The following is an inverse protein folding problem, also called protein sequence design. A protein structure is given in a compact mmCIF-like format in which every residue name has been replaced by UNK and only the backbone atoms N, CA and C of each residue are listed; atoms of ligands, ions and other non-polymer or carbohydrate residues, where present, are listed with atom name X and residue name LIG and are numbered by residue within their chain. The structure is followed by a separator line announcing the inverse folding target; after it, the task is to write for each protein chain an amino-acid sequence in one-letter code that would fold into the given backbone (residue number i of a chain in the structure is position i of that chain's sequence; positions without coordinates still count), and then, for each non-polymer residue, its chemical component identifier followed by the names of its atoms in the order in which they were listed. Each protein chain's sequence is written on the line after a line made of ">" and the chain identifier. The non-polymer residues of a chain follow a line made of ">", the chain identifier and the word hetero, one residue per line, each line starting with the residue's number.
data_IF_511481519195
#
_entry.id   IF_511481519195
#
_cell.length_a   1.000
_cell.length_b   1.000
_cell.length_c   1.000
_cell.angle_alpha   90.00
_cell.angle_beta   90.00
_cell.angle_gamma   90.00
#
_symmetry.space_group_name_H-M   'P 1'
#
loop_
_entity.id
_entity.type
_entity.pdbx_description
1 polymer ?
#
# COMPACT_ATOMS: atom_id res chain seq x y z
N UNK A 1 -1.83 -27.10 -20.09
CA UNK A 1 -1.52 -28.69 -19.13
C UNK A 1 -2.58 -29.40 -19.27
N UNK A 2 -2.24 -30.29 -19.65
CA UNK A 2 -3.31 -31.61 -20.34
C UNK A 2 -4.57 -30.30 -21.46
N UNK A 3 -5.43 -30.70 -21.28
CA UNK A 3 -6.67 -29.86 -22.21
C UNK A 3 -6.58 -28.38 -21.58
N UNK A 4 -6.43 -27.82 -20.47
CA UNK A 4 -6.39 -26.35 -20.11
C UNK A 4 -5.16 -25.87 -20.43
N UNK A 5 -5.40 -24.23 -21.40
CA UNK A 5 -4.50 -23.10 -21.52
C UNK A 5 -4.38 -22.00 -20.21
N UNK A 6 -3.39 -21.53 -19.89
CA UNK A 6 -3.36 -21.02 -18.92
C UNK A 6 -2.71 -19.85 -19.77
N UNK A 7 -3.48 -17.97 -19.49
CA UNK A 7 -3.22 -17.22 -20.70
C UNK A 7 -3.31 -16.22 -19.84
N UNK A 8 -2.27 -14.95 -19.83
CA UNK A 8 -2.12 -13.77 -19.22
C UNK A 8 -3.70 -13.05 -19.51
N UNK A 9 -4.17 -11.64 -18.87
CA UNK A 9 -5.37 -11.29 -18.97
C UNK A 9 -5.36 -10.50 -20.39
N UNK A 10 -4.37 -10.14 -21.39
CA UNK A 10 -4.19 -9.63 -22.56
C UNK A 10 -4.33 -11.01 -23.21
N UNK A 11 -3.90 -11.54 -22.94
CA UNK A 11 -3.81 -12.71 -24.08
C UNK A 11 -2.50 -13.31 -24.97
N UNK A 12 -1.34 -12.07 -24.10
CA UNK A 12 0.12 -12.07 -25.04
C UNK A 12 1.17 -13.32 -24.62
N UNK A 13 2.12 -13.28 -25.50
CA UNK A 13 3.04 -13.95 -24.80
C UNK A 13 3.96 -12.99 -24.18
N UNK A 14 4.65 -12.56 -23.29
CA UNK A 14 5.50 -11.84 -23.11
C UNK A 14 6.96 -12.10 -22.99
N UNK A 15 7.68 -13.63 -23.81
CA UNK A 15 8.56 -14.10 -23.56
C UNK A 15 9.63 -13.89 -22.47
N UNK A 16 11.04 -14.12 -22.39
CA UNK A 16 11.60 -14.09 -20.69
C UNK A 16 11.07 -12.86 -20.04
N UNK A 17 11.04 -12.46 -19.12
CA UNK A 17 10.55 -11.75 -18.34
C UNK A 17 11.36 -12.21 -16.80
N UNK A 18 11.52 -11.07 -16.29
CA UNK A 18 12.28 -10.52 -15.38
C UNK A 18 11.10 -11.24 -13.51
N UNK A 19 11.60 -12.03 -12.72
CA UNK A 19 10.60 -12.00 -11.55
C UNK A 19 9.52 -10.55 -11.10
N UNK A 20 10.05 -9.66 -11.10
CA UNK A 20 9.71 -8.61 -11.03
C UNK A 20 8.49 -8.02 -11.83
N UNK A 21 8.42 -8.36 -13.56
CA UNK A 21 7.38 -7.55 -14.12
C UNK A 21 6.52 -9.03 -14.03
N UNK A 22 7.01 -10.40 -13.67
CA UNK A 22 5.60 -11.17 -13.18
C UNK A 22 4.60 -10.51 -12.34
N UNK A 23 5.08 -10.15 -11.25
CA UNK A 23 4.48 -9.70 -10.04
C UNK A 23 3.78 -8.55 -10.11
N UNK A 24 4.75 -7.58 -10.93
CA UNK A 24 4.16 -5.98 -11.72
C UNK A 24 2.86 -6.36 -12.61
N UNK A 25 2.53 -6.91 -13.18
CA UNK A 25 2.06 -7.14 -14.59
C UNK A 25 1.44 -8.18 -14.24
N UNK A 26 1.22 -9.26 -12.89
CA UNK A 26 0.51 -9.68 -12.63
C UNK A 26 0.20 -10.79 -14.12
N UNK A 27 1.18 -11.60 -14.27
CA UNK A 27 1.64 -12.37 -15.30
C UNK A 27 1.50 -14.19 -15.06
N UNK A 28 -0.09 -14.70 -15.43
CA UNK A 28 -0.89 -15.83 -14.76
C UNK A 28 0.74 -16.34 -15.50
N UNK A 29 0.94 -16.76 -16.65
CA UNK A 29 1.84 -17.57 -17.29
C UNK A 29 3.35 -17.73 -16.56
N UNK A 30 3.66 -16.57 -15.80
CA UNK A 30 5.01 -16.40 -15.33
C UNK A 30 4.84 -16.67 -13.68
N UNK A 31 3.73 -16.65 -12.81
CA UNK A 31 3.07 -17.24 -11.51
C UNK A 31 2.92 -19.09 -12.00
N UNK A 32 2.24 -19.34 -13.08
CA UNK A 32 1.91 -20.62 -12.91
C UNK A 32 3.27 -21.49 -13.15
N UNK A 33 4.14 -21.14 -13.73
CA UNK A 33 5.65 -21.72 -13.92
C UNK A 33 6.60 -21.76 -12.33
N UNK A 34 6.56 -20.52 -11.98
CA UNK A 34 6.81 -20.61 -10.57
C UNK A 34 6.41 -21.44 -9.76
N UNK A 35 4.57 -21.72 -9.64
CA UNK A 35 3.81 -22.55 -8.80
C UNK A 35 4.38 -23.93 -8.87
N UNK A 36 4.60 -24.28 -10.04
CA UNK A 36 5.22 -25.36 -10.70
C UNK A 36 6.65 -25.98 -10.28
N UNK A 37 7.68 -25.09 -10.62
CA UNK A 37 8.59 -24.84 -10.28
C UNK A 37 9.03 -25.21 -8.47
N UNK A 38 8.25 -24.25 -7.63
CA UNK A 38 8.24 -24.34 -6.59
C UNK A 38 7.50 -25.76 -5.63
N UNK A 39 6.94 -26.50 -6.29
CA UNK A 39 6.57 -27.78 -6.20
C UNK A 39 5.41 -27.71 -5.00
N UNK A 40 4.73 -28.86 -4.61
CA UNK A 40 3.67 -29.10 -4.15
C UNK A 40 3.80 -29.20 -2.26
N UNK A 41 5.13 -29.49 -1.78
CA UNK A 41 5.43 -29.37 -0.66
C UNK A 41 5.59 -28.23 0.20
N UNK A 42 6.32 -27.66 -1.26
CA UNK A 42 6.80 -26.01 -0.65
C UNK A 42 5.45 -25.16 -0.69
N UNK A 43 4.63 -25.47 -1.75
CA UNK A 43 3.45 -24.58 -1.91
C UNK A 43 1.83 -25.02 -0.56
N UNK A 44 2.08 -25.98 -0.21
CA UNK A 44 1.21 -26.17 0.93
C UNK A 44 1.90 -25.77 2.30
N UNK A 45 3.04 -26.02 2.61
CA UNK A 45 4.29 -25.20 3.87
C UNK A 45 3.36 -23.94 4.02
N UNK A 46 3.55 -23.49 2.65
CA UNK A 46 3.37 -21.55 2.69
C UNK A 46 1.78 -21.46 3.01
N UNK A 47 1.50 -21.87 2.27
CA UNK A 47 -0.09 -21.73 2.39
C UNK A 47 -0.69 -21.38 3.78
N UNK A 48 -0.17 -22.95 4.57
CA UNK A 48 -0.30 -22.90 5.71
C UNK A 48 -0.01 -22.37 6.74
N UNK A 49 1.71 -21.76 6.58
CA UNK A 49 2.32 -20.69 6.89
C UNK A 49 1.48 -19.16 7.34
N UNK A 50 1.15 -19.00 6.09
CA UNK A 50 0.20 -17.62 5.84
C UNK A 50 -1.47 -18.06 6.37
N UNK A 51 -1.30 -19.29 7.16
CA UNK A 51 -2.78 -19.22 7.69
C UNK A 51 -4.15 -19.48 7.22
N UNK A 52 -3.67 -19.82 5.76
CA UNK A 52 -5.06 -20.19 5.10
C UNK A 52 -5.57 -21.98 5.67
N UNK A 53 -6.39 -21.99 5.24
CA UNK A 53 -7.53 -23.14 5.46
C UNK A 53 -7.48 -22.80 7.06
N UNK A 54 -7.59 -22.38 7.83
CA UNK A 54 -7.63 -22.10 9.34
C UNK A 54 -8.70 -20.36 9.69
N UNK A 55 -9.58 -20.53 10.44
CA UNK A 55 -10.11 -19.46 11.11
C UNK A 55 -8.72 -18.25 11.85
N UNK A 56 -9.07 -17.08 11.37
CA UNK A 56 -7.83 -16.36 12.23
C UNK A 56 -7.80 -15.98 13.51
N UNK A 57 -9.44 -16.46 13.85
CA UNK A 57 -9.77 -16.47 15.70
C UNK A 57 -10.11 -14.90 15.81
N UNK A 58 -10.88 -14.08 15.10
CA UNK A 58 -11.20 -12.89 15.08
C UNK A 58 -12.56 -13.34 16.45
N UNK A 59 -12.44 -12.35 17.39
CA UNK A 59 -13.88 -12.31 17.92
C UNK A 59 -15.17 -12.30 17.62
N UNK A 60 -15.83 -12.67 16.31
CA UNK A 60 -16.96 -12.67 15.82
C UNK A 60 -17.41 -14.53 15.80
N UNK A 61 -18.51 -14.51 16.20
CA UNK A 61 -18.99 -16.33 15.55
C UNK A 61 -18.80 -15.99 13.94
N UNK A 62 -19.31 -17.60 13.87
CA UNK A 62 -19.11 -17.94 12.69
C UNK A 62 -18.09 -17.65 11.97
N UNK A 63 -16.52 -18.01 12.13
CA UNK A 63 -15.66 -17.12 11.15
C UNK A 63 -15.56 -18.75 10.31
N UNK A 64 -15.60 -18.36 8.80
CA UNK A 64 -15.05 -19.54 7.73
C UNK A 64 -13.57 -19.96 7.44
N UNK A 65 -13.21 -21.30 7.59
CA UNK A 65 -11.96 -21.62 7.70
C UNK A 65 -11.21 -21.45 6.26
N UNK A 66 -11.96 -21.08 4.98
CA UNK A 66 -11.61 -21.54 3.44
C UNK A 66 -11.67 -22.80 3.36
N UNK A 67 -10.67 -23.28 2.43
CA UNK A 67 -10.34 -24.47 2.10
C UNK A 67 -9.65 -24.75 0.99
N UNK A 68 -8.13 -25.51 1.31
CA UNK A 68 -7.11 -25.78 0.61
C UNK A 68 -7.17 -27.38 0.51
N UNK A 69 -6.70 -27.53 -0.78
CA UNK A 69 -6.98 -28.86 -1.42
C UNK A 69 -5.73 -29.64 -0.41
N UNK A 70 -5.86 -30.69 0.03
CA UNK A 70 -4.76 -31.71 0.08
C UNK A 70 -3.72 -32.13 -0.09
N UNK A 71 -2.72 -32.02 0.03
CA UNK A 71 -0.67 -32.18 -0.50
C UNK A 71 -1.18 -33.46 -1.47
N UNK A 72 -1.64 -34.52 -0.79
CA UNK A 72 -1.68 -35.84 -1.90
C UNK A 72 -2.46 -35.86 -3.05
N UNK A 73 -3.77 -34.61 -3.09
CA UNK A 73 -4.78 -34.16 -4.26
C UNK A 73 -4.26 -33.33 -4.91
N UNK A 74 -3.49 -32.64 -4.69
CA UNK A 74 -2.93 -31.70 -5.65
C UNK A 74 -1.82 -32.15 -7.10
N UNK A 75 -2.60 -31.73 -8.29
CA UNK A 75 -1.85 -31.90 -9.33
C UNK A 75 -1.02 -30.75 -9.78
N UNK A 76 -0.09 -30.90 -11.20
CA UNK A 76 0.32 -29.88 -11.38
C UNK A 76 -0.61 -28.58 -11.83
N UNK A 77 -1.69 -29.05 -12.41
CA UNK A 77 -2.92 -27.70 -13.42
C UNK A 77 -3.63 -27.18 -11.69
N UNK A 78 -3.46 -27.56 -10.78
CA UNK A 78 -3.58 -27.11 -9.18
C UNK A 78 -2.54 -26.06 -8.83
N UNK A 79 -1.39 -27.13 -8.64
CA UNK A 79 -0.14 -26.20 -8.34
C UNK A 79 0.27 -24.88 -9.66
N UNK A 80 -0.34 -24.97 -10.50
CA UNK A 80 -0.28 -23.59 -11.65
C UNK A 80 -1.23 -22.04 -11.08
N UNK A 81 -2.52 -23.05 -11.22
CA UNK A 81 -3.77 -22.27 -10.41
C UNK A 81 -4.18 -21.58 -9.20
N UNK A 82 -3.64 -22.04 -8.40
CA UNK A 82 -3.23 -21.66 -7.07
C UNK A 82 -2.31 -21.00 -6.68
N UNK A 83 -0.85 -20.91 -8.04
CA UNK A 83 -0.40 -19.60 -7.97
C UNK A 83 -0.22 -18.11 -8.06
N UNK A 84 -1.46 -17.91 -9.01
CA UNK A 84 -2.16 -17.00 -9.31
C UNK A 84 -3.94 -16.49 -8.34
N UNK A 85 -3.96 -17.36 -7.58
CA UNK A 85 -5.26 -17.23 -6.88
C UNK A 85 -6.41 -17.96 -7.23
N UNK A 86 -6.22 -18.95 -7.99
CA UNK A 86 -7.53 -20.00 -8.76
C UNK A 86 -7.33 -21.34 -8.02
N UNK A 87 -8.51 -21.87 -7.67
CA UNK A 87 -8.77 -23.81 -7.03
C UNK A 87 -7.92 -23.05 -5.59
N UNK A 88 -8.28 -22.29 -5.02
CA UNK A 88 -8.47 -21.78 -3.63
C UNK A 88 -9.20 -20.67 -3.21
N UNK A 89 -9.65 -21.03 -2.02
CA UNK A 89 -10.67 -20.45 -1.33
C UNK A 89 -10.14 -20.12 0.47
N UNK A 90 -10.54 -18.73 0.12
CA UNK A 90 -10.01 -18.03 0.96
C UNK A 90 -11.16 -17.08 2.09
N UNK A 91 -10.99 -16.32 3.38
CA UNK A 91 -11.63 -15.52 3.48
C UNK A 91 -11.10 -14.39 3.30
N UNK A 92 -11.53 -12.73 3.37
CA UNK A 92 -11.20 -11.99 3.07
C UNK A 92 -10.33 -11.59 4.72
N UNK A 93 -10.84 -11.75 5.64
CA UNK A 93 -9.72 -11.68 6.74
C UNK A 93 -8.06 -12.61 7.17
N UNK A 94 -8.71 -13.81 6.30
CA UNK A 94 -7.56 -14.68 6.28
C UNK A 94 -6.20 -13.69 4.84
N UNK A 95 -6.65 -13.08 3.94
CA UNK A 95 -6.14 -12.48 3.15
C UNK A 95 -5.98 -11.27 3.50
N UNK A 96 -6.23 -10.14 4.72
CA UNK A 96 -5.73 -9.26 5.34
C UNK A 96 -4.70 -9.71 6.57
N UNK A 97 -4.85 -11.09 6.77
CA UNK A 97 -3.65 -11.59 8.24
C UNK A 97 -2.19 -11.60 7.38
N UNK A 98 -2.35 -12.65 6.24
CA UNK A 98 -1.56 -12.73 5.42
C UNK A 98 -0.78 -11.59 5.23
N UNK A 99 -1.40 -10.96 4.37
CA UNK A 99 -0.62 -9.73 3.70
C UNK A 99 -0.34 -8.92 4.86
N UNK A 100 -0.69 -9.20 6.24
CA UNK A 100 -0.04 -7.74 7.37
C UNK A 100 1.26 -9.01 7.91
N UNK A 101 1.34 -9.83 7.18
CA UNK A 101 2.52 -10.45 7.61
C UNK A 101 4.12 -9.44 6.45
N UNK A 102 3.36 -9.47 5.34
CA UNK A 102 4.42 -8.38 4.32
C UNK A 102 4.70 -6.99 4.68
N UNK A 103 3.13 -6.16 5.25
CA UNK A 103 3.28 -5.30 6.07
C UNK A 103 4.20 -5.03 6.71
N UNK A 104 4.35 -6.29 7.45
CA UNK A 104 5.08 -5.71 9.08
C UNK A 104 6.13 -6.94 9.41
N UNK A 105 7.40 -7.08 8.40
CA UNK A 105 8.41 -7.41 8.39
C UNK A 105 8.55 -8.46 8.70
N UNK A 106 7.28 -9.83 8.34
CA UNK A 106 7.37 -10.95 8.06
C UNK A 106 6.51 -11.34 9.05
N UNK A 107 6.11 -10.89 10.11
CA UNK A 107 5.17 -11.13 11.48
C UNK A 107 3.50 -10.72 11.13
N UNK A 108 3.36 -12.20 10.48
CA UNK A 108 1.56 -12.53 10.59
C UNK A 108 0.99 -11.77 11.88
N UNK A 109 -0.17 -10.66 11.99
CA UNK A 109 -0.88 -10.57 12.89
C UNK A 109 -1.98 -10.87 12.95
N UNK A 110 -2.73 -11.49 14.34
CA UNK A 110 -4.33 -11.72 14.31
C UNK A 110 -5.16 -10.43 14.09
N UNK A 111 -6.09 -10.63 13.39
CA UNK A 111 -6.93 -9.49 13.42
C UNK A 111 -8.18 -9.30 14.83
N UNK A 112 -8.07 -8.13 14.73
CA UNK A 112 -9.14 -8.03 16.19
C UNK A 112 -10.42 -7.01 16.28
N UNK A 113 -11.32 -7.21 16.61
CA UNK A 113 -12.41 -6.20 16.32
C UNK A 113 -12.55 -5.32 17.68
N UNK A 114 -12.36 -6.31 18.61
CA UNK A 114 -12.74 -5.42 20.31
C UNK A 114 -11.60 -5.09 20.57
N UNK A 115 -11.33 -3.70 20.71
CA UNK A 115 -10.43 -3.56 21.60
C UNK A 115 -10.21 -3.46 22.71
N UNK A 116 -11.24 -2.84 23.77
CA UNK A 116 -11.36 -2.80 25.36
C UNK A 116 -13.09 -3.49 25.19
N UNK A 117 -12.92 -3.97 26.79
CA UNK A 117 -14.32 -4.80 27.31
C UNK A 117 -13.96 -3.56 28.35
N UNK A 118 -15.14 -2.70 29.11
CA UNK A 118 -15.52 -1.68 30.08
C UNK A 118 -16.60 -2.49 30.84
N UNK A 119 -16.30 -2.89 32.44
CA UNK A 119 -16.92 -3.37 33.03
C UNK A 119 -17.89 -1.85 33.57
N UNK A 120 -19.60 -2.34 33.48
CA UNK A 120 -20.18 -1.40 34.31
C UNK A 120 -20.13 -0.67 35.27
N UNK A 121 -19.24 -1.68 36.41
CA UNK A 121 -19.05 -1.37 37.98
C UNK A 121 -17.57 -0.23 38.23
N UNK A 122 -16.71 -0.36 37.00
CA UNK A 122 -15.79 0.49 37.00
C UNK A 122 -14.24 -0.15 37.18
N UNK A 123 -14.94 -1.83 37.39
CA UNK A 123 -13.60 -2.81 37.95
C UNK A 123 -12.89 -3.22 36.15
N UNK A 124 -11.38 -3.69 36.41
CA UNK A 124 -10.88 -3.94 35.62
C UNK A 124 -11.35 -3.58 33.74
N UNK A 125 -10.83 -2.73 33.33
CA UNK A 125 -10.66 -2.87 31.95
C UNK A 125 -10.08 -4.17 30.71
N UNK A 126 -10.64 -4.88 30.43
CA UNK A 126 -9.29 -5.40 29.32
C UNK A 126 -9.24 -5.22 28.14
N UNK A 127 -8.47 -4.97 28.11
CA UNK A 127 -7.31 -4.11 26.67
C UNK A 127 -6.81 -5.43 25.69
N UNK A 128 -7.33 -5.21 24.94
CA UNK A 128 -7.24 -6.62 23.89
C UNK A 128 -5.73 -6.22 23.35
N UNK A 129 -4.70 -7.02 23.44
CA UNK A 129 -3.46 -7.25 23.11
C UNK A 129 -3.16 -7.65 21.62
N UNK A 130 -1.75 -6.68 21.09
CA UNK A 130 -1.58 -7.52 19.63
C UNK A 130 -0.85 -8.71 19.54
N UNK A 131 -1.18 -9.91 18.55
CA UNK A 131 -0.98 -10.95 18.74
C UNK A 131 -0.34 -11.67 17.45
N UNK A 132 0.48 -12.10 17.30
CA UNK A 132 1.37 -12.87 16.36
C UNK A 132 0.88 -13.91 16.02
N UNK A 133 0.08 -13.88 14.99
CA UNK A 133 -0.44 -15.40 14.39
C UNK A 133 0.67 -15.98 13.32
N UNK A 134 2.38 -15.65 13.24
CA UNK A 134 3.27 -16.07 12.97
C UNK A 134 4.05 -15.42 11.95
N UNK A 135 5.48 -16.09 11.37
CA UNK A 135 6.37 -15.47 10.47
C UNK A 135 6.68 -16.28 9.44
N UNK A 136 5.59 -16.30 8.34
CA UNK A 136 5.59 -17.29 7.33
C UNK A 136 7.31 -16.95 6.66
N UNK A 137 7.49 -15.72 6.31
CA UNK A 137 8.78 -15.11 6.08
C UNK A 137 9.74 -14.43 6.42
N UNK A 138 11.04 -14.50 6.27
CA UNK A 138 12.18 -13.30 6.90
C UNK A 138 11.81 -11.98 6.61
N UNK A 139 12.33 -11.22 7.07
CA UNK A 139 11.77 -9.49 7.14
C UNK A 139 12.73 -9.14 5.58
N UNK A 140 13.75 -9.39 5.40
CA UNK A 140 14.92 -9.25 4.34
C UNK A 140 13.52 -9.58 2.65
N UNK A 141 12.87 -10.84 2.84
CA UNK A 141 11.88 -11.16 1.62
C UNK A 141 10.60 -10.24 1.88
N UNK A 142 10.19 -10.11 3.52
CA UNK A 142 9.12 -9.54 3.49
C UNK A 142 9.38 -8.10 2.72
N UNK A 143 10.35 -6.95 3.00
CA UNK A 143 10.79 -5.66 2.46
C UNK A 143 11.04 -5.96 0.94
N UNK A 144 11.83 -7.11 0.41
CA UNK A 144 11.58 -7.22 -1.19
C UNK A 144 10.20 -7.33 -1.75
N UNK A 145 9.18 -8.29 -1.25
CA UNK A 145 8.05 -8.25 -1.71
C UNK A 145 7.01 -7.10 -1.92
N UNK A 146 7.43 -5.79 -0.43
CA UNK A 146 6.64 -4.48 -0.27
C UNK A 146 7.54 -3.84 -1.50
N UNK A 147 8.95 -3.81 -1.82
CA UNK A 147 9.06 -2.80 -2.75
C UNK A 147 8.72 -3.02 -4.18
N UNK A 148 8.45 -4.84 -4.53
CA UNK A 148 8.00 -4.71 -5.87
C UNK A 148 6.66 -4.51 -6.21
N UNK A 149 5.29 -4.73 -5.16
CA UNK A 149 3.73 -4.83 -4.48
C UNK A 149 4.11 -2.67 -4.76
N UNK A 150 5.16 -1.81 -4.61
CA UNK A 150 5.17 -0.45 -4.47
C UNK A 150 4.81 -0.14 -5.61
N UNK A 151 5.98 -1.01 -6.61
CA UNK A 151 6.07 -0.93 -8.53
C UNK A 151 4.74 -1.25 -9.22
N UNK A 152 3.88 -1.88 -8.77
CA UNK A 152 2.78 -2.34 -9.18
C UNK A 152 1.99 -1.16 -9.20
N UNK A 153 1.89 -0.22 -8.35
CA UNK A 153 1.02 0.76 -7.62
C UNK A 153 2.02 2.06 -8.38
N UNK A 154 3.55 2.34 -8.60
CA UNK A 154 3.92 3.39 -8.96
C UNK A 154 4.29 3.16 -10.67
N UNK A 155 4.61 1.74 -10.90
CA UNK A 155 4.83 2.21 -12.41
C UNK A 155 3.92 0.41 -13.27
N UNK A 156 3.06 0.22 -12.51
CA UNK A 156 2.04 -1.10 -13.25
C UNK A 156 1.26 -0.83 -13.16
N UNK A 157 0.16 -2.25 -13.34
CA UNK A 157 -1.18 -2.17 -13.41
C UNK A 157 -2.12 -1.54 -12.08
N UNK A 158 -1.67 -1.30 -10.92
CA UNK A 158 -2.50 -1.18 -9.74
C UNK A 158 -2.44 0.59 -9.71
N UNK A 159 -2.04 1.66 -10.68
CA UNK A 159 -1.79 2.91 -10.45
C UNK A 159 -2.90 3.72 -10.51
N UNK A 160 -3.82 2.59 -10.40
CA UNK A 160 -5.44 3.98 -10.15
C UNK A 160 -5.42 3.50 -8.63
N UNK A 161 -4.77 3.26 -7.75
CA UNK A 161 -4.48 2.70 -6.25
C UNK A 161 -3.69 3.90 -5.65
N UNK A 162 -3.08 4.77 -6.69
CA UNK A 162 -1.83 5.49 -6.04
C UNK A 162 -2.58 7.22 -4.97
N UNK A 163 -1.64 7.19 -3.93
CA UNK A 163 -2.26 8.17 -3.14
C UNK A 163 -1.26 9.14 -2.92
N UNK A 164 -1.19 10.14 -3.33
CA UNK A 164 -0.83 11.67 -3.87
C UNK A 164 0.42 11.73 -2.52
N UNK A 165 1.43 12.08 -2.74
CA UNK A 165 2.11 12.30 -1.48
C UNK A 165 2.93 11.20 -0.41
N UNK A 166 2.29 9.43 -0.66
CA UNK A 166 2.56 8.65 -0.30
C UNK A 166 3.03 7.36 -1.14
N UNK A 167 3.76 6.76 -0.53
CA UNK A 167 4.12 5.25 -1.47
C UNK A 167 3.47 4.00 -0.89
N UNK A 168 2.00 3.59 -1.37
CA UNK A 168 1.35 2.57 -1.11
C UNK A 168 1.77 1.26 -2.32
N UNK A 169 2.11 -0.04 -1.20
CA UNK A 169 2.02 -1.62 -1.93
C UNK A 169 1.16 -2.12 -2.07
N UNK A 170 0.56 -2.30 -3.35
CA UNK A 170 -0.97 -3.57 -3.56
C UNK A 170 -0.57 -3.92 -4.41
N UNK A 171 -1.72 -4.86 -4.86
CA UNK A 171 -1.96 -6.44 -6.01
C UNK A 171 -3.20 -5.65 -6.41
N UNK A 172 -3.85 -6.11 -7.69
CA UNK A 172 -4.96 -6.07 -8.04
C UNK A 172 -4.80 -7.50 -8.20
N UNK A 173 -6.77 -8.21 -7.83
CA UNK A 173 -7.29 -9.25 -7.96
C UNK A 173 -8.36 -9.18 -9.22
N UNK A 174 -8.09 -10.16 -10.00
CA UNK A 174 -9.47 -10.91 -10.92
C UNK A 174 -10.18 -12.21 -10.71
N UNK A 175 -10.49 -12.85 -10.08
CA UNK A 175 -11.07 -14.06 -10.00
C UNK A 175 -12.29 -14.27 -10.59
N UNK A 176 -12.19 -15.30 -10.93
CA UNK A 176 -13.43 -16.26 -11.71
C UNK A 176 -14.40 -16.79 -10.89
N UNK A 177 -15.47 -16.38 -10.94
CA UNK A 177 -16.68 -17.28 -10.03
C UNK A 177 -17.11 -18.60 -10.28
N UNK A 178 -16.80 -19.32 -9.49
CA UNK A 178 -17.20 -20.94 -9.65
C UNK A 178 -19.08 -20.98 -10.05
N UNK A 179 -19.06 -21.82 -11.13
CA UNK A 179 -20.53 -22.34 -11.18
C UNK A 179 -20.63 -23.64 -10.24
N UNK A 180 -21.60 -23.37 -9.47
CA UNK A 180 -22.12 -24.27 -8.41
C UNK A 180 -23.06 -25.22 -9.03
N UNK A 181 -23.64 -25.44 -9.70
CA UNK A 181 -24.73 -26.30 -11.02
C UNK A 181 -23.91 -27.16 -11.74
N UNK A 182 -23.03 -25.88 -12.80
CA UNK A 182 -22.06 -26.82 -13.68
C UNK A 182 -20.67 -27.29 -13.75
N UNK A 183 -20.01 -26.54 -12.54
CA UNK A 183 -18.85 -27.03 -12.35
C UNK A 183 -18.04 -26.18 -13.25
N UNK A 184 -16.92 -25.50 -12.84
CA UNK A 184 -15.83 -25.12 -13.44
C UNK A 184 -16.96 -23.77 -13.32
N UNK A 185 -16.15 -22.61 -14.40
CA UNK A 185 -16.40 -20.89 -14.00
C UNK A 185 -17.12 -20.33 -14.65
N UNK A 186 -18.12 -19.93 -14.37
CA UNK A 186 -19.04 -18.74 -14.79
C UNK A 186 -18.30 -17.70 -15.44
N UNK A 187 -18.95 -17.74 -16.82
CA UNK A 187 -18.52 -16.99 -17.85
C UNK A 187 -18.95 -15.33 -18.00
N UNK A 188 -17.93 -14.39 -17.22
CA UNK A 188 -18.51 -12.88 -17.33
C UNK A 188 -19.11 -12.41 -16.24
N UNK A 189 -18.64 -13.77 -15.22
CA UNK A 189 -18.77 -13.32 -13.73
C UNK A 189 -17.81 -13.51 -12.76
N UNK A 190 -16.93 -12.20 -12.09
CA UNK A 190 -15.90 -11.99 -11.51
C UNK A 190 -15.72 -11.47 -9.94
N UNK A 191 -15.09 -11.87 -9.44
CA UNK A 191 -14.33 -10.87 -8.32
C UNK A 191 -13.26 -10.14 -8.38
N UNK A 192 -14.13 -8.78 -8.49
CA UNK A 192 -12.77 -7.76 -8.70
C UNK A 192 -12.26 -7.42 -7.20
N UNK A 193 -10.92 -7.21 -6.98
CA UNK A 193 -10.31 -7.25 -5.49
C UNK A 193 -9.11 -6.01 -5.77
N UNK A 194 -8.55 -5.24 -4.98
CA UNK A 194 -7.58 -4.62 -4.61
C UNK A 194 -7.08 -4.92 -3.04
N UNK A 195 -5.88 -5.37 -3.14
CA UNK A 195 -5.15 -5.56 -1.66
C UNK A 195 -4.21 -4.37 -1.28
N UNK A 196 -3.67 -3.69 -0.70
CA UNK A 196 -2.95 -2.65 -0.37
C UNK A 196 -2.49 -2.54 1.06
N UNK A 197 -1.41 -2.07 1.32
CA UNK A 197 -0.71 -1.82 2.30
C UNK A 197 0.27 -0.32 2.56
N UNK A 198 0.54 0.25 3.35
CA UNK A 198 1.61 1.33 3.90
C UNK A 198 1.29 2.18 4.40
N UNK A 199 1.93 3.43 4.16
CA UNK A 199 3.21 3.51 3.49
C UNK A 199 4.29 3.06 3.80
N UNK A 200 4.78 2.33 2.59
CA UNK A 200 5.93 1.71 2.73
C UNK A 200 7.06 1.66 3.41
N UNK A 201 7.06 3.24 3.80
CA UNK A 201 8.69 3.08 4.78
C UNK A 201 8.37 3.04 6.09
N UNK A 202 6.95 3.49 6.60
CA UNK A 202 6.22 2.46 8.00
C UNK A 202 4.95 2.29 7.92
N UNK A 203 4.46 0.83 7.50
CA UNK A 203 3.19 0.31 7.22
C UNK A 203 2.09 0.23 8.08
N UNK A 204 1.16 1.27 8.13
CA UNK A 204 0.11 1.78 8.94
C UNK A 204 -1.21 0.85 8.89
N UNK A 205 -1.15 0.18 7.81
CA UNK A 205 -2.78 -0.14 7.00
C UNK A 205 -2.40 -1.19 6.27
N UNK A 206 -2.91 -1.85 6.48
CA UNK A 206 -3.10 -2.81 4.90
C UNK A 206 -4.93 -3.33 4.78
N UNK A 207 -5.15 -2.93 3.62
CA UNK A 207 -6.66 -2.68 3.25
C UNK A 207 -6.61 -3.42 2.28
N UNK A 208 -8.03 -4.07 2.37
CA UNK A 208 -8.23 -5.35 1.09
C UNK A 208 -9.84 -4.92 0.55
N UNK A 209 -9.89 -4.10 -0.68
CA UNK A 209 -11.22 -4.13 -1.17
C UNK A 209 -11.63 -5.60 -2.15
N UNK A 210 -13.13 -5.71 -1.68
CA UNK A 210 -13.71 -6.25 -2.88
C UNK A 210 -14.89 -6.41 -3.74
N UNK A 211 -15.46 -6.07 -4.86
CA UNK A 211 -16.27 -5.79 -5.58
C UNK A 211 -17.06 -7.33 -5.92
N UNK A 212 -17.45 -8.01 -5.40
CA UNK A 212 -18.12 -8.54 -5.88
C UNK A 212 -19.36 -8.62 -6.69
N UNK A 213 -19.06 -9.46 -8.21
CA UNK A 213 -19.84 -9.37 -9.69
C UNK A 213 -20.50 -7.87 -10.16
N UNK A 214 -18.90 -7.31 -10.23
CA UNK A 214 -19.23 -5.97 -11.32
C UNK A 214 -20.54 -5.78 -12.41
N UNK A 215 -20.55 -4.98 -12.59
CA UNK A 215 -21.21 -4.86 -13.63
C UNK A 215 -20.37 -4.13 -14.90
N UNK A 216 -20.22 -4.19 -16.16
CA UNK A 216 -19.50 -3.44 -16.55
C UNK A 216 -17.95 -3.75 -16.86
N UNK A 217 -17.11 -2.88 -16.40
CA UNK A 217 -15.68 -2.97 -15.91
C UNK A 217 -15.77 -3.95 -14.35
N UNK A 218 -14.95 -4.89 -14.50
CA UNK A 218 -14.46 -6.08 -13.80
C UNK A 218 -12.92 -6.16 -13.44
N UNK A 219 -12.57 -5.54 -14.25
CA UNK A 219 -10.65 -5.50 -13.82
C UNK A 219 -10.97 -4.74 -12.44
N UNK A 220 -10.05 -5.56 -11.50
CA UNK A 220 -9.49 -4.95 -10.15
C UNK A 220 -8.57 -3.75 -10.06
N UNK A 221 -8.36 -3.71 -11.04
CA UNK A 221 -7.42 -2.25 -11.61
C UNK A 221 -8.38 -1.22 -11.36
N UNK A 222 -9.50 -1.58 -12.27
CA UNK A 222 -10.27 -0.20 -12.89
C UNK A 222 -11.56 0.06 -11.92
N UNK A 223 -11.65 -0.70 -11.20
CA UNK A 223 -12.65 -0.59 -9.88
C UNK A 223 -12.32 -0.68 -8.66
N UNK A 224 -11.07 -1.47 -8.10
CA UNK A 224 -11.28 -1.77 -6.51
C UNK A 224 -9.88 -0.92 -6.48
N UNK A 225 -8.55 -0.64 -7.22
CA UNK A 225 -8.10 -0.02 -7.02
C UNK A 225 -8.18 1.92 -6.66
N UNK A 226 -9.44 2.39 -7.21
CA UNK A 226 -9.98 3.52 -7.11
C UNK A 226 -10.28 3.75 -5.73
N UNK A 227 -11.34 2.63 -5.39
CA UNK A 227 -11.92 2.94 -4.25
C UNK A 227 -10.79 2.76 -2.87
N UNK A 228 -9.58 2.11 -2.88
CA UNK A 228 -8.38 1.84 -1.98
C UNK A 228 -7.67 3.29 -2.35
N UNK A 229 -7.47 4.33 -2.66
CA UNK A 229 -7.08 5.51 -3.19
C UNK A 229 -7.84 6.08 -2.43
N UNK A 230 -9.10 6.25 -2.79
CA UNK A 230 -10.07 6.96 -1.63
C UNK A 230 -10.21 7.02 0.03
N UNK A 231 -10.26 5.58 0.03
CA UNK A 231 -10.01 5.50 1.73
C UNK A 231 -8.60 5.58 2.62
N UNK A 232 -7.99 5.57 1.47
CA UNK A 232 -6.30 5.52 2.21
C UNK A 232 -6.03 7.31 2.18
N UNK A 233 -6.82 8.18 0.93
CA UNK A 233 -6.59 9.24 0.71
C UNK A 233 -7.01 9.86 1.91
N UNK A 234 -8.41 9.49 2.97
CA UNK A 234 -8.55 10.08 4.05
C UNK A 234 -8.30 9.55 5.06
N UNK A 235 -7.35 8.06 4.98
CA UNK A 235 -6.84 7.52 6.63
C UNK A 235 -5.48 7.99 6.55
N UNK A 236 -5.08 8.43 5.69
CA UNK A 236 -3.88 9.29 5.82
C UNK A 236 -3.83 11.04 6.50
N UNK A 237 -4.94 11.47 6.13
CA UNK A 237 -4.93 12.69 7.06
C UNK A 237 -6.05 12.60 7.74
N UNK A 238 -6.36 11.63 8.85
CA UNK A 238 -7.23 11.01 9.73
C UNK A 238 -6.11 11.49 10.73
N UNK A 239 -5.14 9.94 10.06
CA UNK A 239 -3.85 10.00 11.28
C UNK A 239 -2.94 10.89 10.89
N UNK A 240 -3.23 11.70 10.51
CA UNK A 240 -1.90 13.03 10.24
C UNK A 240 -0.54 12.80 9.60
N UNK A 241 -0.59 11.52 9.08
CA UNK A 241 0.27 10.88 8.48
C UNK A 241 1.42 12.21 7.53
N UNK A 242 2.54 12.23 8.01
CA UNK A 242 3.58 12.90 7.06
C UNK A 242 3.44 12.47 5.48
N UNK A 243 3.02 13.18 4.09
CA UNK A 243 4.03 12.80 3.29
C UNK A 243 5.56 12.34 3.27
N UNK A 244 5.64 11.05 2.44
CA UNK A 244 6.89 10.44 2.15
C UNK A 244 7.35 10.78 0.65
N UNK A 245 6.78 11.13 0.07
CA UNK A 245 6.95 11.61 -1.10
C UNK A 245 7.12 13.30 -1.02
N UNK A 246 8.64 13.76 -1.18
CA UNK A 246 8.70 15.55 -1.56
C UNK A 246 7.72 15.23 -2.91
N UNK A 247 7.30 16.15 -3.67
CA UNK A 247 6.53 16.39 -4.57
C UNK A 247 7.52 16.84 -5.74
N UNK A 248 8.71 16.34 -6.06
CA UNK A 248 9.66 16.41 -7.02
C UNK A 248 9.25 16.06 -8.20
N UNK A 249 8.58 15.16 -8.12
CA UNK A 249 8.36 14.03 -9.51
C UNK A 249 7.44 14.88 -10.59
N UNK A 250 6.49 16.12 -10.28
CA UNK A 250 5.73 16.91 -11.16
C UNK A 250 6.93 17.71 -12.08
N UNK A 251 7.87 18.20 -11.58
CA UNK A 251 8.51 19.17 -12.30
C UNK A 251 9.97 18.33 -13.41
N UNK A 252 9.96 17.49 -13.73
CA UNK A 252 10.58 16.80 -14.58
C UNK A 252 10.59 17.69 -16.59
N UNK A 253 9.41 18.40 -16.41
CA UNK A 253 9.17 19.14 -17.56
C UNK A 253 9.74 20.72 -17.48
N UNK A 254 10.66 21.05 -16.91
CA UNK A 254 10.96 22.52 -16.99
C UNK A 254 12.49 22.79 -16.48
N UNK A 255 13.23 22.56 -17.56
CA UNK A 255 14.82 23.25 -17.12
C UNK A 255 14.58 23.65 -15.10
N UNK A 256 15.93 22.99 -14.61
CA UNK A 256 16.25 23.07 -13.40
C UNK A 256 16.96 24.47 -13.51
N UNK A 257 16.32 25.10 -12.91
CA UNK A 257 17.29 26.50 -12.32
C UNK A 257 16.61 26.73 -10.91
N UNK A 258 16.11 25.62 -10.39
CA UNK A 258 16.07 26.09 -9.02
C UNK A 258 17.26 26.48 -8.03
N UNK A 259 17.33 27.73 -7.03
CA UNK A 259 18.08 28.09 -6.19
C UNK A 259 18.23 26.96 -5.38
N UNK A 260 19.38 26.57 -5.04
CA UNK A 260 19.81 25.92 -4.10
C UNK A 260 19.28 26.46 -2.53
N UNK A 261 18.31 25.37 -1.62
CA UNK A 261 18.53 26.17 -0.03
C UNK A 261 19.15 26.94 0.06
N UNK A 262 19.30 28.29 0.20
CA UNK A 262 20.14 29.33 1.15
C UNK A 262 20.23 28.60 2.13
N UNK A 263 21.53 29.08 2.72
CA UNK A 263 22.54 28.92 4.43
C UNK A 263 21.79 29.65 5.07
N UNK A 264 21.49 29.65 5.90
CA UNK A 264 20.52 30.60 7.79
C UNK A 264 22.28 31.66 7.65
N UNK A 265 22.02 32.77 7.27
CA UNK A 265 23.04 33.92 6.98
C UNK A 265 22.39 34.47 8.75
N UNK A 266 22.84 34.78 9.79
CA UNK A 266 23.21 35.63 10.83
C UNK A 266 23.82 36.93 10.90
N UNK A 267 23.75 38.03 10.88
CA UNK A 267 24.32 39.22 10.90
C UNK A 267 24.88 39.53 12.18
N UNK A 268 26.20 40.48 12.11
CA UNK A 268 26.90 40.92 13.18
C UNK A 268 26.49 40.62 14.86
N UNK A 269 25.00 41.41 15.04
CA UNK A 269 24.59 41.35 15.92
C UNK A 269 23.16 40.10 16.34
N UNK A 270 23.50 39.16 15.85
CA UNK A 270 22.66 37.77 16.12
C UNK A 270 21.32 37.75 15.42
N UNK A 271 20.65 38.67 14.76
CA UNK A 271 19.87 38.62 14.00
C UNK A 271 20.18 37.67 12.88
N UNK A 272 18.91 37.41 12.22
CA UNK A 272 19.01 36.34 11.36
C UNK A 272 18.44 36.93 9.89
N UNK A 273 19.40 36.91 8.49
CA UNK A 273 18.83 37.84 7.75
C UNK A 273 17.77 36.68 7.05
N UNK A 274 16.84 37.40 5.96
CA UNK A 274 15.48 36.62 5.70
C UNK A 274 16.23 36.93 4.17
N UNK A 275 16.06 35.25 3.42
CA UNK A 275 16.27 35.21 2.09
C UNK A 275 15.40 35.52 0.69
N UNK A 276 14.87 35.72 -0.16
CA UNK A 276 13.73 35.76 -1.13
C UNK A 276 13.03 34.21 -1.01
N UNK A 277 11.83 34.37 -0.40
CA UNK A 277 10.76 32.99 -0.33
C UNK A 277 10.01 33.10 -1.43
N UNK A 278 10.23 33.99 -2.58
CA UNK A 278 9.18 33.73 -3.39
C UNK A 278 9.68 32.19 -4.28
N UNK A 279 8.33 31.83 -4.74
CA UNK A 279 8.23 30.63 -5.73
C UNK A 279 8.72 29.20 -4.29
N UNK A 280 8.73 29.64 -3.35
CA UNK A 280 9.17 28.61 -2.28
C UNK A 280 7.96 27.94 -1.57
N UNK A 281 7.31 26.72 -1.48
CA UNK A 281 6.19 25.93 -0.95
C UNK A 281 6.12 25.96 0.58
N UNK A 282 4.81 26.62 1.03
CA UNK A 282 4.78 26.43 2.26
C UNK A 282 5.49 25.70 3.56
N UNK A 283 5.92 24.69 3.14
CA UNK A 283 7.01 23.66 3.76
C UNK A 283 8.35 23.97 3.64
N UNK A 284 9.21 24.37 1.81
CA UNK A 284 10.24 24.99 2.57
C UNK A 284 10.36 26.09 3.37
N UNK A 285 9.65 26.87 3.34
CA UNK A 285 9.77 28.00 4.23
C UNK A 285 9.78 28.06 5.83
N UNK A 286 8.52 27.28 6.13
CA UNK A 286 8.53 26.72 7.42
C UNK A 286 9.95 25.93 8.02
N UNK A 287 10.50 25.30 7.13
CA UNK A 287 11.62 24.21 7.08
C UNK A 287 12.79 25.48 7.61
N UNK A 288 12.73 26.04 7.01
CA UNK A 288 14.25 27.35 6.93
C UNK A 288 13.98 27.63 7.85
N UNK A 289 13.05 28.56 8.30
CA UNK A 289 12.48 29.43 9.28
C UNK A 289 13.02 29.05 10.69
N UNK A 290 12.00 27.43 11.06
CA UNK A 290 12.26 26.68 11.93
C UNK A 290 14.26 26.53 11.68
N UNK A 291 14.75 26.22 10.98
CA UNK A 291 16.34 26.01 10.94
C UNK A 291 16.52 27.48 11.22
N UNK A 292 16.27 28.52 10.90
CA UNK A 292 16.99 30.15 11.43
C UNK A 292 16.45 29.79 12.79
N UNK A 293 15.18 29.51 13.97
CA UNK A 293 15.02 29.67 15.15
C UNK A 293 14.03 30.86 14.99
N UNK A 294 13.20 30.97 13.72
CA UNK A 294 12.34 32.16 14.11
C UNK A 294 10.51 31.05 13.89
N UNK A 295 10.00 32.02 13.80
CA UNK A 295 8.08 31.90 14.02
C UNK A 295 7.55 32.17 12.80
N UNK A 296 7.37 30.89 12.29
CA UNK A 296 6.32 31.12 10.46
C UNK A 296 4.62 31.30 10.57
N UNK A 297 4.35 32.23 10.04
CA UNK A 297 2.81 33.00 9.90
C UNK A 297 2.37 32.99 8.61
N UNK A 298 2.02 31.72 8.53
CA UNK A 298 1.51 31.71 6.39
C UNK A 298 0.32 32.07 6.76
N UNK A 299 -0.08 33.12 5.10
CA UNK A 299 -0.79 33.39 4.52
C UNK A 299 -1.35 33.03 3.53
N UNK A 300 -2.18 32.02 3.51
CA UNK A 300 -2.59 31.39 2.21
C UNK A 300 -1.59 30.06 1.97
N UNK A 301 -2.34 29.95 0.43
CA UNK A 301 -1.59 28.20 0.57
C UNK A 301 -1.42 27.87 -1.10
N UNK A 302 0.18 27.19 -1.23
CA UNK A 302 0.71 27.17 -2.43
C UNK A 302 2.45 27.91 -2.37
N UNK A 303 2.88 28.61 -3.39
CA UNK A 303 3.97 29.25 -3.60
C UNK A 303 3.92 30.37 -2.75
N UNK A 304 5.37 31.08 -2.32
CA UNK A 304 5.39 32.37 -1.78
C UNK A 304 5.55 33.12 -3.04
N UNK A 305 4.61 34.25 -2.85
CA UNK A 305 4.31 35.10 -3.56
C UNK A 305 5.17 36.80 -3.19
N UNK A 306 5.08 36.83 -1.76
CA UNK A 306 5.68 37.93 -1.18
C UNK A 306 5.96 37.65 0.23
N UNK A 307 6.38 38.17 1.04
CA UNK A 307 6.78 38.35 2.84
C UNK A 307 6.64 39.59 3.15
N UNK A 308 6.75 39.45 4.64
CA UNK A 308 6.39 40.83 5.17
C UNK A 308 7.69 41.29 5.38
N UNK A 309 9.19 40.57 5.81
CA UNK A 309 10.57 41.15 5.95
C UNK A 309 10.80 40.82 4.75
N UNK A 310 11.79 41.87 3.76
CA UNK A 310 12.16 42.34 2.48
C UNK A 310 12.98 40.99 2.52
N UNK A 311 13.75 40.36 1.38
CA UNK A 311 14.68 39.61 1.07
C UNK A 311 15.90 40.68 1.70
N UNK A 312 17.27 39.70 2.22
CA UNK A 312 17.92 40.70 2.67
C UNK A 312 18.01 41.79 3.89
N UNK A 313 16.74 41.75 4.97
CA UNK A 313 15.77 41.85 6.10
C UNK A 313 16.21 41.29 7.01
N UNK A 314 16.42 41.74 8.01
CA UNK A 314 16.95 41.16 9.67
C UNK A 314 15.59 40.75 10.05
N UNK A 315 15.42 39.83 10.94
CA UNK A 315 14.94 39.10 11.67
C UNK A 315 15.51 38.64 13.37
N UNK A 316 14.58 38.93 14.17
CA UNK A 316 15.37 38.91 15.57
C UNK A 316 15.07 37.14 15.86
N UNK A 317 15.70 36.74 16.47
CA UNK A 317 14.97 35.04 17.20
C UNK A 317 13.74 34.67 17.93
N UNK A 318 13.49 34.39 17.22
CA UNK A 318 11.57 33.56 17.70
C UNK A 318 11.10 35.11 16.92
N UNK A 319 11.50 35.49 16.54
CA UNK A 319 10.28 37.05 15.51
C UNK A 319 9.59 36.29 14.74
N UNK A 320 8.61 36.73 14.28
CA UNK A 320 7.21 35.78 13.40
C UNK A 320 7.51 36.26 11.83
N UNK A 321 8.00 35.68 11.06
CA UNK A 321 7.79 35.88 9.73
C UNK A 321 6.50 35.20 9.14
N UNK A 322 6.15 36.79 8.42
CA UNK A 322 4.68 36.60 7.48
C UNK A 322 4.81 36.07 6.30
N UNK A 323 4.33 35.25 5.57
CA UNK A 323 4.51 35.09 4.33
C UNK A 323 3.59 34.74 3.55
N UNK A 324 3.23 35.25 2.18
CA UNK A 324 1.68 35.22 1.72
C UNK A 324 2.11 33.65 0.13
N UNK A 325 1.39 32.85 0.76
CA UNK A 325 1.45 32.53 -0.81
C UNK A 325 -0.11 32.12 -1.36
N UNK A 326 0.12 31.79 -2.96
CA UNK A 326 -1.57 31.47 -3.65
C UNK A 326 -0.74 30.20 -4.69
N UNK A 327 -2.07 29.34 -5.08
CA UNK A 327 -2.04 28.53 -5.93
C UNK A 327 -2.09 28.66 -7.29
#
# INVERSE_FOLDING_TARGET
>A
MGDHTIQNWDGEGNGPVRLLEILKYSLNTGMAKLGITTGKEIMDKYLRAYGFGKATGIELPGEAEGQLRSLDDMSQLDLATISFGQSVNVTPLQMVQAFSAIANGGKMMKPHIIKSINNPDGSEEEITQDMSAGQPIPEDVAKTILDILEKEVSEGGGNKAAVDGYHFAGKTGTAEKLDPEHGGYLKGRYIASFIGMGPVEDPRFVTLIVIDDPSGTYYGSQIAAPVFKDIMSQLVRYFQLSPSVTREKDLKGQSDTRPAKPIVEKAPDGSVIIPDFTGWTTGEVRDWLHDAGLQFAPDGTGYAVSQDIPAGGEAEAGEAVTVYFKR
#
